data_IF_476561416462
#
_entry.id   IF_476561416462
#
_cell.length_a   1.000
_cell.length_b   1.000
_cell.length_c   1.000
_cell.angle_alpha   90.00
_cell.angle_beta   90.00
_cell.angle_gamma   90.00
#
_symmetry.space_group_name_H-M   'P 1'
#
loop_
_entity.id
_entity.type
_entity.pdbx_description
1 polymer ?
#
# COMPACT_ATOMS: atom_id res chain seq x y z
N UNK A 1 -2.39 -11.69 17.62
CA UNK A 1 -1.22 -10.93 17.45
C UNK A 1 0.09 -10.99 17.77
N UNK A 2 0.05 -10.45 19.16
CA UNK A 2 1.10 -10.21 20.16
C UNK A 2 1.77 -11.47 20.63
N UNK A 3 1.31 -12.66 20.44
CA UNK A 3 1.49 -13.93 20.81
C UNK A 3 1.84 -14.38 19.64
N UNK A 4 2.24 -14.65 18.10
CA UNK A 4 2.85 -14.82 17.12
C UNK A 4 3.95 -14.17 17.46
N UNK A 5 4.65 -12.76 17.89
CA UNK A 5 5.73 -12.64 18.31
C UNK A 5 6.19 -13.43 18.94
N UNK A 6 5.82 -14.16 19.86
CA UNK A 6 6.60 -15.11 21.34
C UNK A 6 6.10 -16.57 21.27
N UNK A 7 6.29 -17.21 20.63
CA UNK A 7 5.70 -18.93 20.58
C UNK A 7 6.84 -19.21 20.85
N UNK A 8 8.23 -18.73 21.13
CA UNK A 8 9.45 -19.63 21.76
C UNK A 8 9.88 -18.92 22.52
N UNK A 9 10.22 -19.26 23.45
CA UNK A 9 11.21 -18.37 24.46
C UNK A 9 12.78 -18.19 24.20
N UNK A 10 12.82 -16.87 23.89
CA UNK A 10 13.99 -16.14 23.82
C UNK A 10 14.21 -16.05 21.67
N UNK A 11 13.36 -15.81 21.28
CA UNK A 11 13.24 -15.46 19.94
C UNK A 11 12.75 -14.87 19.06
N UNK A 12 13.05 -13.37 19.11
CA UNK A 12 11.37 -12.43 18.53
C UNK A 12 11.46 -12.76 16.73
N UNK A 13 11.10 -13.38 16.41
CA UNK A 13 10.28 -13.20 14.90
C UNK A 13 9.71 -11.86 14.24
N UNK A 14 10.52 -11.60 13.43
CA UNK A 14 10.75 -10.33 13.23
C UNK A 14 10.48 -9.99 11.27
N UNK A 15 10.26 -10.84 10.86
CA UNK A 15 10.14 -10.89 9.53
C UNK A 15 9.94 -12.51 8.76
N UNK A 16 8.34 -12.19 7.84
CA UNK A 16 7.14 -13.06 7.33
C UNK A 16 8.04 -14.04 6.97
N UNK A 17 8.99 -14.29 5.78
CA UNK A 17 10.56 -14.41 6.56
C UNK A 17 10.33 -16.20 7.29
N UNK A 18 10.89 -15.77 8.77
CA UNK A 18 11.14 -16.15 9.55
C UNK A 18 10.05 -17.19 10.47
N UNK A 19 8.71 -16.51 9.85
CA UNK A 19 7.04 -17.85 10.74
C UNK A 19 6.88 -18.14 9.44
N UNK A 20 7.46 -18.23 7.92
CA UNK A 20 7.16 -19.59 7.16
C UNK A 20 8.15 -20.44 7.32
N UNK A 21 9.43 -19.92 7.86
CA UNK A 21 10.25 -21.25 7.97
C UNK A 21 9.74 -21.78 9.23
N UNK A 22 9.67 -21.09 10.73
CA UNK A 22 9.04 -21.68 11.03
C UNK A 22 7.34 -23.09 11.45
N UNK A 23 6.63 -22.38 10.24
CA UNK A 23 5.20 -22.94 10.31
C UNK A 23 5.58 -24.08 9.56
N UNK A 24 6.45 -24.18 7.99
CA UNK A 24 6.35 -25.14 6.85
C UNK A 24 7.77 -25.36 6.34
N UNK A 25 9.06 -25.11 7.58
CA UNK A 25 10.53 -26.05 7.69
C UNK A 25 11.06 -24.88 7.09
N UNK A 26 12.23 -24.85 7.37
CA UNK A 26 13.54 -24.23 7.09
C UNK A 26 13.87 -23.39 5.67
N UNK A 27 13.36 -24.40 4.46
CA UNK A 27 13.84 -24.75 3.18
C UNK A 27 12.23 -24.30 2.26
N UNK A 28 11.20 -25.12 3.10
CA UNK A 28 9.89 -24.90 2.04
C UNK A 28 8.71 -23.50 1.99
N UNK A 29 9.00 -23.22 3.26
CA UNK A 29 8.35 -21.83 4.16
C UNK A 29 8.90 -20.75 3.30
N UNK A 30 10.71 -20.69 3.10
CA UNK A 30 11.22 -19.57 2.17
C UNK A 30 10.59 -19.76 0.81
N UNK A 31 10.42 -21.04 -0.21
CA UNK A 31 10.53 -21.16 -1.27
C UNK A 31 9.13 -20.85 -1.67
N UNK A 32 8.26 -20.67 -0.47
CA UNK A 32 6.61 -20.44 -0.85
C UNK A 32 6.03 -18.84 -0.55
N UNK A 33 7.15 -18.47 0.36
CA UNK A 33 7.11 -17.04 0.81
C UNK A 33 7.64 -15.57 -0.01
N UNK A 34 8.53 -16.46 -0.06
CA UNK A 34 9.60 -15.24 -0.76
C UNK A 34 9.29 -14.79 -2.05
N UNK A 35 8.89 -16.10 -3.03
CA UNK A 35 8.61 -15.75 -4.30
C UNK A 35 7.11 -14.71 -4.27
N UNK A 36 6.47 -14.88 -3.93
CA UNK A 36 5.11 -14.39 -3.70
C UNK A 36 5.34 -12.99 -2.64
N UNK A 37 5.66 -12.67 -2.33
CA UNK A 37 6.38 -11.39 -1.37
C UNK A 37 7.43 -10.65 -2.60
N UNK A 38 8.41 -10.90 -3.61
CA UNK A 38 8.37 -10.97 -4.45
C UNK A 38 7.76 -9.73 -5.78
N UNK A 39 6.55 -11.00 -6.20
CA UNK A 39 5.57 -10.63 -6.73
C UNK A 39 4.83 -9.51 -6.33
N UNK A 40 4.44 -9.68 -5.29
CA UNK A 40 3.51 -8.06 -4.62
C UNK A 40 4.66 -7.18 -4.31
N UNK A 41 5.41 -7.00 -4.03
CA UNK A 41 6.43 -5.92 -3.88
C UNK A 41 6.74 -5.32 -5.07
N UNK A 42 7.38 -6.08 -6.16
CA UNK A 42 7.29 -5.65 -7.64
C UNK A 42 6.35 -5.18 -8.29
N UNK A 43 5.17 -6.02 -8.24
CA UNK A 43 3.61 -5.17 -8.77
C UNK A 43 3.67 -3.85 -8.07
N UNK A 44 3.34 -3.64 -6.73
CA UNK A 44 3.24 -2.50 -6.08
C UNK A 44 4.05 -1.32 -6.23
N UNK A 45 5.54 -1.36 -6.83
CA UNK A 45 6.25 -0.92 -7.18
C UNK A 45 5.84 -0.23 -8.36
N UNK A 46 5.39 -1.11 -9.63
CA UNK A 46 4.98 -0.32 -10.40
C UNK A 46 3.29 0.12 -11.02
N UNK A 47 2.64 -0.48 -10.06
CA UNK A 47 1.15 0.20 -9.84
C UNK A 47 1.60 1.78 -9.14
N UNK A 48 2.37 1.33 -7.67
CA UNK A 48 2.59 3.29 -7.75
C UNK A 48 2.69 4.41 -8.62
N UNK A 49 3.94 3.44 -9.34
CA UNK A 49 4.59 4.16 -10.15
C UNK A 49 3.97 5.00 -11.59
N UNK A 50 3.10 3.63 -11.88
CA UNK A 50 1.68 4.63 -13.34
C UNK A 50 0.88 5.55 -12.60
N UNK A 51 0.73 5.16 -11.19
CA UNK A 51 -0.56 6.12 -10.26
C UNK A 51 0.07 7.31 -10.15
N UNK A 52 1.30 7.65 -9.31
CA UNK A 52 2.11 8.73 -9.25
C UNK A 52 1.84 9.50 -10.85
N UNK A 53 2.45 8.88 -11.47
CA UNK A 53 2.83 9.46 -12.98
C UNK A 53 1.53 10.18 -13.65
N UNK A 54 0.27 8.95 -13.30
CA UNK A 54 -0.81 9.59 -13.79
C UNK A 54 -1.78 10.58 -13.24
N UNK A 55 -1.35 10.79 -11.73
CA UNK A 55 -1.97 11.94 -10.82
C UNK A 55 -1.02 13.12 -11.43
N UNK A 56 0.08 12.95 -11.90
CA UNK A 56 0.76 14.32 -12.15
C UNK A 56 0.43 14.58 -13.20
N UNK A 57 -0.12 13.78 -14.63
CA UNK A 57 -0.55 14.59 -15.12
C UNK A 57 -1.68 14.97 -15.36
N UNK A 58 -2.78 14.53 -14.65
CA UNK A 58 -3.96 14.86 -13.96
C UNK A 58 -3.92 16.43 -13.49
N UNK A 59 -3.20 16.68 -12.52
CA UNK A 59 -3.04 17.85 -11.48
C UNK A 59 -2.44 19.57 -13.01
N UNK A 60 -1.08 18.81 -14.13
CA UNK A 60 -1.65 19.38 -14.87
C UNK A 60 -2.40 19.69 -15.96
N UNK A 61 -3.07 19.09 -16.60
CA UNK A 61 -4.19 18.42 -17.06
C UNK A 61 -5.40 20.13 -16.55
N UNK A 62 -5.65 20.16 -14.94
CA UNK A 62 -6.43 20.61 -14.45
C UNK A 62 -5.85 21.90 -13.75
N UNK A 63 -4.75 22.55 -14.35
CA UNK A 63 -3.87 24.23 -14.01
C UNK A 63 -3.65 24.17 -15.68
N UNK A 64 -3.24 24.01 -16.48
CA UNK A 64 -3.81 24.26 -17.63
C UNK A 64 -4.04 23.29 -18.69
N UNK A 65 -5.44 24.38 -19.05
CA UNK A 65 -6.44 23.15 -20.30
C UNK A 65 -5.87 23.27 -21.44
N UNK A 66 -5.13 24.56 -21.87
CA UNK A 66 -5.09 24.61 -23.28
C UNK A 66 -3.52 23.85 -23.65
N UNK A 67 -2.66 23.51 -22.37
CA UNK A 67 -1.79 23.05 -22.58
C UNK A 67 -1.73 21.89 -23.97
N UNK A 68 -0.48 21.41 -24.71
CA UNK A 68 0.33 20.62 -25.32
C UNK A 68 -0.16 19.15 -24.87
N UNK A 69 -0.72 18.17 -24.94
CA UNK A 69 -1.02 17.08 -24.72
C UNK A 69 0.33 16.14 -24.57
N UNK A 70 0.83 15.73 -23.80
CA UNK A 70 1.94 15.34 -23.11
C UNK A 70 1.99 13.70 -22.98
N UNK A 71 2.14 12.52 -23.55
CA UNK A 71 2.45 10.88 -23.19
C UNK A 71 2.56 11.10 -22.12
N UNK A 72 1.41 10.11 -21.47
CA UNK A 72 1.68 9.37 -19.83
C UNK A 72 2.91 8.85 -19.51
N UNK A 73 3.26 8.64 -20.13
CA UNK A 73 4.79 7.74 -20.52
C UNK A 73 5.84 8.41 -19.89
N UNK A 74 5.84 9.80 -19.86
CA UNK A 74 7.18 10.94 -20.52
C UNK A 74 6.75 11.34 -18.87
N UNK A 75 5.54 11.65 -17.84
CA UNK A 75 5.21 11.89 -16.37
C UNK A 75 5.25 10.81 -15.67
N UNK A 76 5.23 9.35 -16.24
CA UNK A 76 5.86 8.43 -15.43
C UNK A 76 7.26 8.46 -15.20
N UNK A 77 7.98 8.59 -16.51
CA UNK A 77 9.58 8.65 -16.17
C UNK A 77 10.04 10.06 -15.05
N UNK A 78 9.36 11.47 -15.44
CA UNK A 78 9.43 12.42 -14.25
C UNK A 78 9.48 12.02 -13.04
N UNK A 79 8.36 11.33 -12.49
CA UNK A 79 7.79 10.85 -11.75
C UNK A 79 8.46 9.71 -10.59
N UNK A 80 9.50 9.05 -12.04
CA UNK A 80 10.64 8.01 -11.57
C UNK A 80 11.68 8.62 -11.12
N UNK A 81 12.47 9.69 -11.76
CA UNK A 81 13.48 10.46 -11.63
C UNK A 81 13.53 11.53 -10.09
N UNK A 82 11.85 11.72 -9.81
CA UNK A 82 11.92 12.36 -8.21
C UNK A 82 11.98 11.23 -6.92
N UNK A 83 11.41 10.12 -7.36
CA UNK A 83 11.79 8.93 -6.53
C UNK A 83 13.15 8.17 -6.22
N UNK A 84 13.94 8.51 -8.01
CA UNK A 84 15.09 7.90 -7.40
C UNK A 84 15.93 8.89 -6.54
N UNK A 85 15.94 10.22 -7.19
CA UNK A 85 16.33 11.22 -6.06
C UNK A 85 16.18 10.94 -4.52
N UNK A 86 15.13 10.61 -4.25
CA UNK A 86 14.28 10.52 -2.73
C UNK A 86 15.14 9.28 -2.29
N UNK A 87 15.27 8.07 -2.93
CA UNK A 87 16.27 7.05 -2.92
C UNK A 87 17.64 6.65 -2.17
N UNK A 88 17.77 7.99 -2.96
CA UNK A 88 19.90 8.44 -2.70
C UNK A 88 19.84 9.51 -1.42
N UNK A 89 18.68 9.52 -0.57
CA UNK A 89 18.53 10.47 1.01
C UNK A 89 19.02 9.93 1.62
N UNK A 90 20.32 9.71 1.99
CA UNK A 90 20.21 8.57 3.43
C UNK A 90 19.61 8.78 4.97
N UNK A 91 19.22 9.90 4.70
CA UNK A 91 19.17 10.55 6.33
C UNK A 91 17.61 10.14 7.02
N UNK A 92 17.71 9.78 7.90
CA UNK A 92 16.83 9.42 8.74
C UNK A 92 15.55 10.24 9.02
N UNK A 93 15.66 11.77 9.22
CA UNK A 93 15.01 13.09 9.42
C UNK A 93 13.89 13.10 8.09
N UNK A 94 14.72 12.99 6.82
CA UNK A 94 13.74 13.28 5.73
C UNK A 94 13.13 11.97 5.58
N UNK A 95 13.17 10.87 6.33
CA UNK A 95 11.80 9.70 5.96
C UNK A 95 10.62 10.17 7.02
N UNK A 96 11.10 11.08 8.51
CA UNK A 96 10.25 11.40 9.38
C UNK A 96 9.31 12.59 8.66
N UNK A 97 10.03 13.31 7.67
CA UNK A 97 9.16 14.37 6.98
C UNK A 97 8.27 13.75 6.45
N UNK A 98 8.65 12.84 5.11
CA UNK A 98 7.98 12.39 4.47
C UNK A 98 6.75 11.45 4.97
N UNK A 99 7.12 10.68 6.04
CA UNK A 99 5.85 10.24 6.35
C UNK A 99 4.67 10.83 7.31
N UNK A 100 5.35 12.56 7.45
CA UNK A 100 4.35 13.42 7.87
C UNK A 100 3.72 14.40 7.38
N UNK A 101 3.91 14.43 5.72
CA UNK A 101 3.30 14.33 4.73
C UNK A 101 2.40 13.54 3.91
N UNK A 102 2.74 11.94 4.47
CA UNK A 102 1.71 11.16 3.78
C UNK A 102 0.60 10.88 4.44
N UNK A 103 1.06 11.46 6.24
CA UNK A 103 -0.17 10.96 6.96
C UNK A 103 -0.93 12.15 6.94
N UNK A 104 -0.66 13.37 6.73
CA UNK A 104 -1.56 14.55 6.30
C UNK A 104 -2.34 14.81 5.24
N UNK A 105 -1.36 14.04 3.75
CA UNK A 105 -2.40 13.29 2.41
C UNK A 105 -3.70 12.49 2.74
N UNK A 106 -2.88 11.38 3.59
CA UNK A 106 -4.39 10.63 4.31
C UNK A 106 -5.19 10.95 4.61
N UNK A 107 -4.89 12.17 5.48
CA UNK A 107 -6.32 12.43 6.65
C UNK A 107 -7.04 13.70 5.93
N UNK A 108 -6.57 14.29 4.51
CA UNK A 108 -6.85 14.95 3.53
C UNK A 108 -7.87 14.36 2.76
N UNK A 109 -7.52 13.25 2.24
CA UNK A 109 -8.01 12.56 1.11
C UNK A 109 -9.39 11.85 2.06
N UNK A 110 -9.57 11.72 3.27
CA UNK A 110 -10.53 10.47 4.22
C UNK A 110 -11.46 11.79 4.10
N UNK A 111 -10.75 13.00 4.84
CA UNK A 111 -11.89 14.55 4.89
C UNK A 111 -12.85 14.50 3.52
N UNK A 112 -12.08 14.60 2.66
CA UNK A 112 -12.67 14.74 1.05
C UNK A 112 -13.61 13.66 0.85
N UNK A 113 -13.19 13.00 0.88
CA UNK A 113 -14.03 11.39 0.91
C UNK A 113 -15.43 11.50 1.74
N UNK A 114 -15.09 11.52 3.11
CA UNK A 114 -16.60 11.85 3.80
C UNK A 114 -17.28 12.94 3.28
N UNK A 115 -16.61 13.98 3.49
CA UNK A 115 -17.02 15.65 3.04
C UNK A 115 -17.75 15.73 1.33
N UNK A 116 -17.75 14.49 0.49
CA UNK A 116 -18.09 14.29 -0.67
C UNK A 116 -19.46 13.67 -0.27
N UNK A 117 -19.07 12.28 0.01
CA UNK A 117 -19.90 11.70 0.71
C UNK A 117 -21.53 12.12 0.89
N UNK A 118 -21.22 13.14 1.81
CA UNK A 118 -22.51 13.53 2.56
C UNK A 118 -22.71 14.90 2.22
N UNK A 119 -22.36 15.31 1.06
CA UNK A 119 -22.75 16.65 0.53
C UNK A 119 -23.99 16.06 -0.23
N UNK A 120 -23.42 14.95 -1.33
CA UNK A 120 -24.10 14.12 -2.27
C UNK A 120 -25.12 13.27 -1.99
N UNK A 121 -25.63 12.83 -0.51
CA UNK A 121 -26.39 12.62 -0.10
C UNK A 121 -27.40 11.25 -0.71
N UNK A 122 -28.23 10.58 -0.44
CA UNK A 122 -28.48 9.89 -1.11
C UNK A 122 -29.31 10.49 -2.65
N UNK A 123 -28.83 9.96 -3.93
CA UNK A 123 -28.93 10.55 -4.65
C UNK A 123 -30.42 9.14 -5.08
N UNK A 124 -31.25 9.77 -5.84
CA UNK A 124 -32.43 8.89 -6.24
C UNK A 124 -32.52 8.19 -7.32
N UNK A 125 -31.34 8.51 -8.32
CA UNK A 125 -31.32 7.77 -9.64
C UNK A 125 -29.77 7.06 -9.33
N UNK A 126 -29.50 6.19 -8.60
CA UNK A 126 -28.57 5.47 -9.12
C UNK A 126 -29.03 3.81 -9.08
N UNK A 127 -28.31 3.48 -10.53
CA UNK A 127 -28.51 1.90 -10.47
C UNK A 127 -27.13 1.41 -10.40
N UNK A 128 -27.43 -0.01 -9.34
CA UNK A 128 -25.96 -0.18 -8.72
C UNK A 128 -25.88 -1.53 -9.55
N UNK A 129 -26.46 -2.28 -10.24
CA UNK A 129 -26.44 -2.96 -11.43
C UNK A 129 -24.85 -3.14 -12.17
N UNK A 130 -24.51 -4.10 -12.22
CA UNK A 130 -23.18 -4.73 -12.79
C UNK A 130 -23.51 -3.96 -14.48
N UNK A 131 -22.64 -2.71 -14.56
CA UNK A 131 -22.06 -2.37 -16.15
C UNK A 131 -21.68 -3.11 -16.85
N UNK A 132 -21.48 -4.65 -16.44
CA UNK A 132 -21.01 -5.35 -17.92
C UNK A 132 -21.92 -5.97 -19.02
N UNK A 133 -20.83 -5.33 -20.32
CA UNK A 133 -22.11 -6.19 -21.22
C UNK A 133 -22.22 -7.45 -21.68
N UNK A 134 -20.72 -8.10 -21.21
CA UNK A 134 -21.06 -9.60 -21.69
C UNK A 134 -20.57 -10.53 -20.07
N UNK A 135 -21.16 -11.75 -20.17
CA UNK A 135 -20.93 -12.67 -19.11
C UNK A 135 -19.07 -12.65 -19.03
N UNK A 136 -18.17 -12.31 -20.01
CA UNK A 136 -16.72 -12.13 -19.80
C UNK A 136 -16.56 -10.68 -19.19
N UNK A 137 -16.69 -9.78 -19.55
CA UNK A 137 -16.69 -8.50 -18.88
C UNK A 137 -17.58 -8.90 -17.26
N UNK A 138 -17.98 -9.77 -17.15
CA UNK A 138 -18.37 -9.34 -15.56
C UNK A 138 -17.57 -10.30 -14.82
N UNK A 139 -16.95 -11.50 -15.34
CA UNK A 139 -15.93 -12.29 -14.66
C UNK A 139 -15.15 -11.57 -14.43
N UNK A 140 -14.13 -10.45 -15.28
CA UNK A 140 -12.87 -9.94 -15.46
C UNK A 140 -13.00 -8.64 -14.32
N UNK A 141 -14.28 -8.04 -14.26
CA UNK A 141 -14.38 -7.14 -13.49
C UNK A 141 -14.75 -7.91 -12.21
N UNK A 142 -15.03 -9.11 -12.32
CA UNK A 142 -15.22 -9.38 -10.42
C UNK A 142 -13.45 -9.86 -9.95
N UNK A 143 -13.08 -10.40 -10.77
CA UNK A 143 -11.21 -10.73 -10.45
C UNK A 143 -10.65 -9.38 -10.37
N UNK A 144 -11.25 -8.33 -11.31
CA UNK A 144 -10.33 -6.74 -11.18
C UNK A 144 -10.73 -6.44 -9.40
N UNK A 145 -12.08 -6.50 -9.05
CA UNK A 145 -12.30 -6.15 -7.42
C UNK A 145 -12.23 -7.00 -6.82
N UNK A 146 -11.87 -8.26 -7.02
CA UNK A 146 -10.99 -9.28 -5.82
C UNK A 146 -9.85 -8.32 -5.72
N UNK A 147 -8.86 -8.14 -6.97
CA UNK A 147 -7.63 -7.60 -7.12
C UNK A 147 -7.09 -6.48 -6.15
N UNK A 148 -8.26 -5.63 -6.60
CA UNK A 148 -8.18 -4.10 -5.44
C UNK A 148 -8.90 -4.37 -3.97
N UNK A 149 -9.54 -5.55 -4.06
CA UNK A 149 -9.49 -5.87 -2.10
C UNK A 149 -8.44 -6.54 -1.74
N UNK A 150 -7.58 -7.38 -2.52
CA UNK A 150 -6.94 -7.91 -1.86
C UNK A 150 -5.37 -6.51 -1.65
N UNK A 151 -5.02 -5.53 -2.77
CA UNK A 151 -4.29 -5.31 -2.67
C UNK A 151 -4.22 -3.95 -1.77
N UNK A 152 -6.07 -2.66 -1.14
CA UNK A 152 -5.81 -2.47 -0.18
C UNK A 152 -5.44 -3.26 0.96
N UNK A 153 -5.83 -4.42 1.08
CA UNK A 153 -5.16 -5.41 2.54
C UNK A 153 -3.67 -5.76 2.59
N UNK A 154 -3.00 -5.26 1.47
CA UNK A 154 -1.63 -5.88 1.26
C UNK A 154 -0.92 -5.43 2.08
N UNK A 155 -1.30 -4.15 3.23
CA UNK A 155 -0.13 -4.04 4.44
C UNK A 155 -0.07 -4.47 5.22
N UNK A 156 -0.23 -5.33 5.58
CA UNK A 156 -0.17 -6.83 6.74
C UNK A 156 1.31 -6.76 6.60
N UNK A 157 1.78 -7.22 5.81
CA UNK A 157 3.70 -7.10 5.74
C UNK A 157 4.11 -5.92 6.25
N UNK A 158 3.81 -4.70 6.15
CA UNK A 158 4.36 -4.18 7.09
C UNK A 158 4.10 -3.66 8.38
N UNK A 159 2.49 -3.89 8.87
CA UNK A 159 2.32 -4.38 10.34
C UNK A 159 3.58 -5.19 10.99
N UNK A 160 4.07 -6.06 10.24
CA UNK A 160 5.18 -6.83 11.22
C UNK A 160 6.49 -5.95 11.41
N UNK A 161 7.01 -5.78 10.22
CA UNK A 161 7.63 -4.29 10.58
C UNK A 161 7.71 -3.38 11.11
N UNK A 162 6.57 -2.47 11.20
CA UNK A 162 6.37 -1.44 12.63
C UNK A 162 6.33 -2.44 13.72
N UNK A 163 6.16 -3.46 13.71
CA UNK A 163 5.73 -3.97 15.44
C UNK A 163 7.22 -4.82 15.58
N UNK A 164 7.92 -4.90 15.00
CA UNK A 164 9.73 -5.28 15.25
C UNK A 164 9.99 -4.31 15.95
N UNK A 165 9.78 -2.96 15.33
CA UNK A 165 10.31 -1.24 15.80
C UNK A 165 9.74 -0.88 16.68
N UNK A 166 8.40 -1.50 17.55
CA UNK A 166 7.97 -1.11 19.20
C UNK A 166 9.11 -1.81 19.77
N UNK A 167 9.80 -0.86 20.73
CA UNK A 167 10.38 -1.16 21.92
C UNK A 167 9.82 -2.20 22.77
N UNK A 168 10.55 -3.22 22.86
CA UNK A 168 9.96 -4.54 23.95
C UNK A 168 11.67 -4.41 24.57
N UNK A 169 11.84 -4.20 25.79
CA UNK A 169 12.60 -4.14 26.69
C UNK A 169 12.38 -5.28 27.49
N UNK A 170 13.78 -6.47 27.83
CA UNK A 170 13.04 -7.40 28.81
C UNK A 170 12.31 -6.83 29.88
N UNK A 171 13.00 -5.70 30.46
CA UNK A 171 12.62 -5.14 31.51
C UNK A 171 11.08 -4.44 31.15
N UNK A 172 9.89 -4.40 30.45
CA UNK A 172 9.33 -3.87 30.29
C UNK A 172 8.25 -4.26 28.59
N UNK A 173 7.67 -5.83 29.03
CA UNK A 173 7.04 -6.31 28.22
C UNK A 173 5.58 -5.51 27.94
N UNK A 174 5.51 -5.49 26.57
CA UNK A 174 4.20 -5.59 26.11
C UNK A 174 2.77 -6.29 26.85
N UNK A 175 2.83 -6.58 27.69
CA UNK A 175 2.13 -7.31 28.79
C UNK A 175 1.45 -6.90 29.94
N UNK A 176 1.97 -5.51 29.98
CA UNK A 176 0.84 -4.79 30.70
C UNK A 176 -0.34 -3.89 29.98
N UNK A 177 -2.01 -4.24 30.50
CA UNK A 177 -2.59 -3.41 30.25
C UNK A 177 -2.28 -1.80 31.45
N UNK A 178 -2.40 -0.85 30.60
CA UNK A 178 -2.68 0.28 31.74
C UNK A 178 -4.16 -0.21 33.09
#
# INVERSE_FOLDING_TARGET
MVEMHEMIPRKRLDRYHELGQEACGEKMGLWIVVPQQIVVDVGACIVYMITGGKSLKKVHDTLCTDCKDIKTSYWIIIFASINFLLAQCPNFNSISFISLVAVAMSSTFSAIAWGASIHKWITPDVSYASRSTSTSDTIFNFFSALGDVAFAYAGHNVVLKIQATMPSTPENPSKKPT
#
